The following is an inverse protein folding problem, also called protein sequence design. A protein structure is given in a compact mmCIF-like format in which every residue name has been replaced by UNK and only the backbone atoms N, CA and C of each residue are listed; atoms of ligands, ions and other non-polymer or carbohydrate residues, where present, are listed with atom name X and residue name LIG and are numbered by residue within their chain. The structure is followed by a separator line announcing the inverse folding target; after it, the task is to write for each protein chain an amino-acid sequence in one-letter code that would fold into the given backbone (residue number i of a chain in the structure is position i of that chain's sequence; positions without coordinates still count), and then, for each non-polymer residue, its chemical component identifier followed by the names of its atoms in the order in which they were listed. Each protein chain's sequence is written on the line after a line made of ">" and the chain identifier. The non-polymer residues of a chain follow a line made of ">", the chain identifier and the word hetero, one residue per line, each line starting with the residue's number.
data_IF_978448579427
#
_entry.id   IF_978448579427
#
_cell.length_a   1.000
_cell.length_b   1.000
_cell.length_c   1.000
_cell.angle_alpha   90.00
_cell.angle_beta   90.00
_cell.angle_gamma   90.00
#
_symmetry.space_group_name_H-M   'P 1'
#
loop_
_entity.id
_entity.type
_entity.pdbx_description
1 polymer ?
#
# COMPACT_ATOMS: atom_id res chain seq x y z
N UNK A 1 -25.04 7.60 -4.81
CA UNK A 1 -25.72 6.46 -3.43
C UNK A 1 -25.29 6.02 -2.70
N UNK A 2 -25.10 6.07 -1.33
CA UNK A 2 -24.17 5.68 -0.33
C UNK A 2 -24.11 3.78 -0.39
N UNK A 3 -23.41 3.48 0.10
CA UNK A 3 -23.24 1.94 0.30
C UNK A 3 -24.29 1.48 1.41
N UNK A 4 -24.48 0.39 1.22
CA UNK A 4 -25.69 0.08 2.41
C UNK A 4 -24.20 -0.52 3.47
N UNK A 5 -24.87 -0.47 4.62
CA UNK A 5 -23.80 -1.14 6.00
C UNK A 5 -23.16 -2.24 5.48
N UNK A 6 -24.18 -3.08 5.33
CA UNK A 6 -23.51 -4.71 5.08
C UNK A 6 -22.27 -4.58 3.72
N UNK A 7 -22.70 -3.82 2.91
CA UNK A 7 -20.64 -3.46 1.99
C UNK A 7 -20.19 -2.80 2.30
N UNK A 8 -20.17 -1.66 3.16
CA UNK A 8 -19.27 -1.26 4.00
C UNK A 8 -18.50 -2.09 4.88
N UNK A 9 -18.99 -2.98 5.66
CA UNK A 9 -18.28 -3.58 6.48
C UNK A 9 -17.84 -4.76 5.51
N UNK A 10 -18.32 -5.55 4.64
CA UNK A 10 -17.57 -6.30 3.56
C UNK A 10 -15.94 -5.63 2.66
N UNK A 11 -16.24 -4.24 2.67
CA UNK A 11 -15.00 -3.55 2.33
C UNK A 11 -14.26 -3.22 3.15
N UNK A 12 -14.40 -3.15 4.12
CA UNK A 12 -13.88 -3.09 5.26
C UNK A 12 -12.73 -4.57 5.71
N UNK A 13 -13.12 -5.50 5.61
CA UNK A 13 -13.06 -6.48 5.97
C UNK A 13 -12.28 -6.88 4.66
N UNK A 14 -12.25 -6.94 3.80
CA UNK A 14 -11.41 -6.63 2.18
C UNK A 14 -9.94 -5.90 2.48
N UNK A 15 -10.29 -4.67 2.87
CA UNK A 15 -9.52 -4.02 2.71
C UNK A 15 -8.20 -4.02 3.92
N UNK A 16 -8.69 -4.73 5.37
CA UNK A 16 -8.02 -5.41 5.98
C UNK A 16 -7.06 -6.56 5.65
N UNK A 17 -7.89 -7.08 5.00
CA UNK A 17 -7.23 -8.55 4.59
C UNK A 17 -6.38 -8.67 3.32
N UNK A 18 -6.56 -7.72 2.46
CA UNK A 18 -5.53 -7.26 1.14
C UNK A 18 -4.43 -6.16 1.48
N UNK A 19 -4.69 -5.33 3.08
CA UNK A 19 -3.58 -4.47 3.00
C UNK A 19 -2.47 -5.02 3.52
N UNK A 20 -1.16 -5.08 2.77
CA UNK A 20 0.21 -5.63 3.40
C UNK A 20 0.26 -5.25 4.89
N UNK A 21 0.68 -6.62 5.48
CA UNK A 21 0.68 -6.50 7.15
C UNK A 21 1.75 -5.47 7.68
N UNK A 22 1.46 -4.58 8.29
CA UNK A 22 1.75 -3.41 9.21
C UNK A 22 2.83 -4.28 10.11
N UNK A 23 2.88 -5.01 10.66
CA UNK A 23 3.57 -5.79 11.53
C UNK A 23 4.77 -6.50 10.59
N UNK A 24 4.58 -7.02 9.73
CA UNK A 24 5.54 -7.67 9.10
C UNK A 24 6.44 -6.51 8.53
N UNK A 25 5.78 -5.44 7.95
CA UNK A 25 6.99 -4.21 7.71
C UNK A 25 7.83 -3.45 8.23
N UNK A 26 7.58 -3.84 9.97
CA UNK A 26 7.92 -3.14 10.79
C UNK A 26 9.08 -4.22 11.24
N UNK A 27 8.54 -5.37 11.49
CA UNK A 27 9.75 -7.06 11.24
C UNK A 27 10.98 -6.83 10.35
N UNK A 28 10.77 -6.63 9.19
CA UNK A 28 11.71 -6.35 8.10
C UNK A 28 12.70 -5.29 8.31
N UNK A 29 11.80 -4.19 8.68
CA UNK A 29 12.61 -3.04 8.65
C UNK A 29 13.54 -2.95 10.00
N UNK A 30 12.98 -3.61 11.12
CA UNK A 30 14.15 -3.88 12.11
C UNK A 30 15.13 -5.07 12.25
N UNK A 31 14.55 -5.86 11.48
CA UNK A 31 15.60 -7.09 11.35
C UNK A 31 16.78 -6.84 10.02
N UNK A 32 16.05 -6.10 9.00
CA UNK A 32 16.89 -6.17 7.54
C UNK A 32 16.63 -4.33 7.05
N UNK A 33 16.67 -3.53 7.86
CA UNK A 33 16.04 -2.22 7.45
C UNK A 33 17.25 -1.51 6.78
N UNK A 34 18.65 -1.83 7.42
CA UNK A 34 20.01 -1.44 6.90
C UNK A 34 20.02 -2.18 5.43
N UNK A 35 19.53 -3.26 5.03
CA UNK A 35 19.27 -3.67 3.86
C UNK A 35 18.69 -3.51 2.66
N UNK A 36 17.63 -2.64 3.57
CA UNK A 36 16.78 -2.63 2.76
C UNK A 36 15.23 -2.76 2.51
N UNK A 37 15.42 -4.18 2.80
CA UNK A 37 14.14 -5.33 2.85
C UNK A 37 12.75 -4.68 2.77
N UNK A 38 12.18 -4.12 3.36
CA UNK A 38 11.54 -3.27 3.99
C UNK A 38 10.32 -2.52 2.59
N UNK A 39 11.75 -1.85 2.08
CA UNK A 39 11.24 -1.22 0.81
C UNK A 39 10.80 -2.28 -0.10
N UNK A 40 11.87 -3.14 -1.10
CA UNK A 40 11.35 -4.86 -1.49
C UNK A 40 10.18 -4.60 -1.18
N UNK A 41 9.87 -5.33 0.10
CA UNK A 41 7.93 -5.68 0.71
C UNK A 41 7.23 -4.78 0.59
N UNK A 42 7.95 -3.94 0.37
CA UNK A 42 6.12 -2.02 -0.11
C UNK A 42 6.21 -2.46 -1.30
N UNK A 43 7.47 -3.13 -2.39
CA UNK A 43 6.86 -2.96 -3.71
C UNK A 43 7.78 -1.22 -4.20
N UNK A 44 8.87 -0.98 -3.59
CA UNK A 44 9.17 0.19 -4.11
C UNK A 44 10.85 -0.54 -4.20
N UNK A 45 11.20 -0.79 -5.32
CA UNK A 45 12.52 -1.30 -5.84
C UNK A 45 13.23 0.00 -5.88
N UNK A 46 12.63 0.65 -6.62
CA UNK A 46 13.98 1.88 -6.97
C UNK A 46 14.80 2.03 -5.66
N UNK A 47 13.92 2.61 -4.98
CA UNK A 47 14.60 2.86 -3.25
C UNK A 47 14.97 2.28 -2.39
N UNK A 48 14.56 1.18 -2.55
CA UNK A 48 15.43 -0.31 -1.72
C UNK A 48 16.87 -0.44 -2.84
N UNK A 49 16.51 -0.50 -3.62
CA UNK A 49 18.33 -0.54 -4.38
C UNK A 49 19.47 0.78 -3.79
N UNK A 50 18.44 2.19 -3.98
CA UNK A 50 19.15 2.76 -3.93
C UNK A 50 19.86 2.90 -2.34
N UNK A 51 19.41 2.23 -1.43
CA UNK A 51 19.40 1.30 0.19
C UNK A 51 20.05 0.55 0.11
N UNK A 52 20.15 -0.67 -0.75
CA UNK A 52 21.48 -1.41 -0.78
C UNK A 52 22.40 -0.72 -1.12
N UNK A 53 22.94 -0.31 -2.53
CA UNK A 53 23.61 0.62 -3.12
C UNK A 53 24.27 1.61 -1.86
N UNK A 54 23.78 2.74 -0.97
CA UNK A 54 24.09 3.20 -0.30
C UNK A 54 25.05 2.40 1.00
N UNK A 55 24.42 1.06 1.68
CA UNK A 55 24.71 0.46 2.46
C UNK A 55 26.24 -0.50 2.13
N UNK A 56 26.32 -0.84 0.77
CA UNK A 56 27.69 -1.73 0.33
C UNK A 56 28.30 -0.63 0.35
N UNK A 57 28.17 0.42 -0.21
CA UNK A 57 29.37 2.11 -0.65
C UNK A 57 29.81 2.86 0.78
N UNK A 58 28.32 2.60 1.43
CA UNK A 58 28.69 2.76 3.22
C UNK A 58 29.89 1.99 3.76
N UNK A 59 29.76 0.84 3.85
CA UNK A 59 30.53 0.10 3.99
C UNK A 59 31.85 -0.10 3.76
N UNK A 60 31.60 -0.19 2.52
CA UNK A 60 33.78 -0.08 1.34
C UNK A 60 34.31 1.10 1.70
N UNK A 61 33.45 1.93 1.89
CA UNK A 61 34.37 3.57 2.42
C UNK A 61 34.45 3.54 3.66
N UNK A 62 34.27 3.08 4.24
CA UNK A 62 34.63 2.74 6.08
C UNK A 62 36.21 3.18 6.00
N UNK A 63 36.59 2.50 5.38
CA UNK A 63 38.21 1.87 5.65
C UNK A 63 38.79 3.99 5.01
N UNK A 64 38.58 5.02 4.66
CA UNK A 64 38.74 5.90 4.13
C UNK A 64 38.08 7.07 5.23
N UNK A 65 37.26 6.80 6.58
CA UNK A 65 36.70 7.92 7.49
C UNK A 65 35.04 8.44 6.78
N UNK A 66 35.49 8.46 5.31
CA UNK A 66 34.35 8.75 4.63
C UNK A 66 32.48 7.87 5.01
N UNK A 67 33.52 7.01 5.02
CA UNK A 67 31.85 5.65 5.07
C UNK A 67 31.29 6.30 6.42
N UNK A 68 32.11 6.91 7.49
CA UNK A 68 31.14 6.68 8.84
C UNK A 68 30.03 8.08 8.27
N UNK A 69 30.11 8.84 7.63
CA UNK A 69 29.58 9.86 7.16
C UNK A 69 27.77 9.46 6.29
N UNK A 70 28.48 8.59 5.36
CA UNK A 70 27.10 7.92 4.78
C UNK A 70 26.33 6.82 5.42
N UNK A 71 27.20 6.50 6.75
CA UNK A 71 26.66 5.52 7.41
C UNK A 71 25.54 6.55 8.80
N UNK A 72 26.23 7.98 8.77
CA UNK A 72 24.98 8.62 9.52
C UNK A 72 23.73 9.13 9.04
N UNK A 73 24.27 8.94 7.74
CA UNK A 73 22.96 9.58 6.52
C UNK A 73 22.25 8.54 6.24
N UNK A 74 22.96 6.97 6.47
CA UNK A 74 22.02 5.59 6.32
C UNK A 74 21.19 5.39 7.51
N UNK A 75 21.81 6.00 8.78
CA UNK A 75 21.26 5.69 10.05
C UNK A 75 19.83 7.01 9.97
N UNK A 76 19.94 7.79 9.86
CA UNK A 76 18.95 9.23 9.83
C UNK A 76 17.74 9.17 9.06
N UNK A 77 18.12 7.70 7.45
CA UNK A 77 17.24 7.98 6.80
C UNK A 77 16.42 6.24 6.68
N UNK A 78 16.73 5.58 7.96
CA UNK A 78 16.69 4.40 8.38
C UNK A 78 15.28 5.00 9.47
N UNK A 79 15.60 5.72 10.40
CA UNK A 79 14.86 6.38 11.20
C UNK A 79 13.39 6.92 10.09
N UNK A 80 13.53 7.84 9.33
CA UNK A 80 12.91 8.54 8.69
C UNK A 80 12.03 7.45 8.04
N UNK A 81 12.56 6.47 7.66
CA UNK A 81 12.14 5.09 7.15
C UNK A 81 10.82 4.38 8.44
N UNK A 82 11.11 5.06 9.17
CA UNK A 82 10.13 4.01 10.50
C UNK A 82 8.65 4.94 9.96
N UNK A 83 8.45 6.30 10.07
CA UNK A 83 7.28 6.93 9.45
C UNK A 83 6.92 6.86 8.07
N UNK A 84 7.75 6.57 7.25
CA UNK A 84 6.98 6.14 5.51
C UNK A 84 6.34 5.11 5.38
N UNK A 85 6.98 3.83 6.32
CA UNK A 85 6.42 2.37 6.19
C UNK A 85 4.79 2.89 6.93
N UNK A 86 4.41 4.04 8.03
CA UNK A 86 2.95 3.77 8.62
C UNK A 86 2.72 4.89 7.06
N UNK A 87 2.88 5.90 6.34
CA UNK A 87 2.38 6.54 5.85
C UNK A 87 2.12 5.73 3.85
N UNK A 88 3.30 4.59 3.80
CA UNK A 88 2.58 3.94 2.66
C UNK A 88 1.34 3.20 3.12
N UNK A 89 1.41 2.70 3.86
CA UNK A 89 0.64 1.15 4.52
C UNK A 89 -0.80 2.34 4.59
N UNK A 90 -1.39 3.45 4.89
CA UNK A 90 -2.17 4.66 5.05
C UNK A 90 -2.31 4.60 3.61
N UNK A 91 -1.68 4.59 2.47
CA UNK A 91 -2.26 5.35 0.83
C UNK A 91 -2.50 3.60 0.62
N UNK A 92 -1.69 2.29 0.58
CA UNK A 92 -2.30 1.51 0.58
C UNK A 92 -3.75 0.91 0.45
N UNK A 93 -3.82 1.09 1.77
CA UNK A 93 -5.19 0.86 2.53
C UNK A 93 -6.52 1.98 1.53
N UNK A 94 -6.32 3.06 1.40
CA UNK A 94 -6.85 3.99 0.96
C UNK A 94 -7.14 3.70 -0.38
N UNK A 95 -6.23 3.37 -0.93
CA UNK A 95 -6.12 2.89 -2.72
C UNK A 95 -7.04 1.24 -2.80
N UNK A 96 -7.05 0.60 -1.85
CA UNK A 96 -7.77 -0.81 -1.44
C UNK A 96 -9.42 -0.74 -1.31
N UNK A 97 -9.28 0.90 -1.07
CA UNK A 97 -10.44 1.40 0.28
C UNK A 97 -11.40 1.94 -1.41
N UNK A 98 -10.77 2.62 -2.06
CA UNK A 98 -11.55 3.32 -3.06
C UNK A 98 -11.56 2.19 -4.79
N UNK A 99 -10.71 1.46 -4.70
CA UNK A 99 -11.13 0.66 -5.86
C UNK A 99 -12.20 -0.35 -5.20
N UNK A 100 -12.20 -0.81 -4.09
CA UNK A 100 -13.23 -1.27 -4.06
C UNK A 100 -15.10 -0.66 -3.92
N UNK A 101 -14.60 0.23 -3.16
CA UNK A 101 -16.03 1.29 -3.05
C UNK A 101 -16.48 1.59 -4.52
N UNK A 102 -15.45 2.29 -5.62
CA UNK A 102 -15.85 1.96 -7.11
C UNK A 102 -16.25 0.81 -7.27
N UNK A 103 -15.90 -0.43 -6.96
CA UNK A 103 -16.43 -1.42 -8.12
C UNK A 103 -17.68 -2.15 -7.46
N UNK A 104 -18.16 -1.13 -6.00
CA UNK A 104 -19.44 -1.80 -5.73
C UNK A 104 -19.93 -0.69 -5.76
N UNK A 105 -20.05 0.71 -6.48
CA UNK A 105 -21.46 1.41 -6.97
C UNK A 105 -21.60 1.20 -8.24
N UNK A 106 -20.07 0.62 -9.34
CA UNK A 106 -20.92 0.36 -10.38
C UNK A 106 -21.66 -0.88 -10.52
N UNK A 107 -21.18 -1.52 -9.55
CA UNK A 107 -22.32 -3.17 -9.84
C UNK A 107 -23.33 -2.89 -9.58
N UNK A 108 -23.71 -1.70 -8.54
CA UNK A 108 -25.23 -1.61 -7.49
C UNK A 108 -26.26 -0.48 -8.69
N UNK A 109 -25.14 0.27 -9.56
CA UNK A 109 -25.77 1.06 -10.72
C UNK A 109 -26.22 0.17 -11.98
N UNK A 110 -25.09 -0.86 -12.48
CA UNK A 110 -26.15 -2.02 -13.53
C UNK A 110 -26.75 -2.53 -13.12
N UNK A 111 -27.16 -3.37 -11.97
CA UNK A 111 -27.85 -3.75 -11.43
C UNK A 111 -29.50 -3.44 -11.28
N UNK A 112 -29.34 -1.81 -10.87
CA UNK A 112 -30.49 -1.17 -10.92
C UNK A 112 -31.13 -0.37 -12.44
N UNK A 113 -29.75 -0.60 -13.15
CA UNK A 113 -30.32 -0.03 -14.88
C UNK A 113 -30.99 -1.23 -15.43
N UNK A 114 -30.00 -2.32 -15.00
CA UNK A 114 -30.91 -3.61 -15.76
C UNK A 114 -32.59 -3.89 -15.18
N UNK A 115 -32.54 -3.64 -14.11
CA UNK A 115 -34.23 -3.42 -13.78
C UNK A 115 -35.09 -2.68 -14.23
N UNK A 116 -34.02 -1.37 -14.80
CA UNK A 116 -35.25 -0.22 -15.53
C UNK A 116 -35.19 -0.79 -16.92
N UNK A 117 -34.36 -1.42 -17.40
CA UNK A 117 -34.85 -1.96 -19.03
C UNK A 117 -35.89 -2.56 -18.81
N UNK A 118 -35.47 -3.72 -17.80
CA UNK A 118 -36.39 -5.24 -18.02
C UNK A 118 -38.33 -3.88 -17.34
N UNK A 119 -38.15 -3.55 -16.60
CA UNK A 119 -39.54 -3.05 -16.46
C UNK A 119 -40.08 -1.92 -17.54
N UNK A 120 -39.21 -1.44 -18.34
CA UNK A 120 -39.20 -0.72 -19.46
C UNK A 120 -40.36 -1.34 -20.61
N UNK A 121 -39.05 -2.49 -21.16
CA UNK A 121 -39.32 -3.45 -21.45
C UNK A 121 -40.88 -4.44 -21.70
N UNK A 122 -41.59 -4.59 -20.28
CA UNK A 122 -42.59 -5.42 -20.27
C UNK A 122 -43.62 -4.23 -20.28
N UNK A 123 -43.47 -3.10 -19.30
CA UNK A 123 -44.55 -1.88 -19.58
C UNK A 123 -44.72 -1.35 -20.97
N UNK A 124 -44.27 -1.94 -22.15
CA UNK A 124 -44.64 -1.38 -23.69
C UNK A 124 -45.21 -2.35 -24.45
N UNK A 125 -45.52 -3.91 -23.58
CA UNK A 125 -46.17 -4.91 -24.85
C UNK A 125 -47.60 -5.17 -23.91
N UNK A 126 -48.41 -4.26 -23.45
CA UNK A 126 -49.48 -4.52 -22.60
C UNK A 126 -50.24 -3.24 -23.20
#
# INVERSE_FOLDING_TARGET
>A
MALSTQEQILIEQRVTNEAKSVGAAYLLWFFLGTLGAHRFYLGRTGSAVAQLILCVVGWLTTFLIIGFALLTVLGIWWIVDAFLISAMISEQKEEIRQRLTDQALRTNQQAEQAKRTVISAHGQNA
#
